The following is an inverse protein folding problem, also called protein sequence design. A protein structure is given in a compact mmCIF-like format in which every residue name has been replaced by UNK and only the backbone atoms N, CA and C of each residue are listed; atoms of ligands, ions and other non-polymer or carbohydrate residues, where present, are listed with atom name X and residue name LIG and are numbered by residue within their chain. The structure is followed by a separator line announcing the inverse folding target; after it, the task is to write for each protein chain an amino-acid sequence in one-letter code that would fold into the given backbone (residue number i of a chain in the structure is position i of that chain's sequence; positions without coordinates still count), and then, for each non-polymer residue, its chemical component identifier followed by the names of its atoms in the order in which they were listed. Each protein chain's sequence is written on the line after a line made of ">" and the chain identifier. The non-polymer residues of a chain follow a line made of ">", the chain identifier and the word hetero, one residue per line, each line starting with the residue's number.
data_IF_078005085945
#
_entry.id   IF_078005085945
#
_cell.length_a   1.000
_cell.length_b   1.000
_cell.length_c   1.000
_cell.angle_alpha   90.00
_cell.angle_beta   90.00
_cell.angle_gamma   90.00
#
_symmetry.space_group_name_H-M   'P 1'
#
loop_
_entity.id
_entity.type
_entity.pdbx_description
1 polymer ?
#
# COMPACT_ATOMS: atom_id res chain seq x y z
N UNK A 1 -1.84 -13.51 20.59
CA UNK A 1 -2.50 -12.48 19.85
C UNK A 1 -1.95 -11.17 20.46
N UNK A 2 -1.06 -10.23 19.21
CA UNK A 2 -0.28 -9.09 19.96
C UNK A 2 -1.05 -7.71 19.12
N UNK A 3 -1.60 -6.95 20.19
CA UNK A 3 -1.60 -5.67 19.60
C UNK A 3 -0.77 -4.62 20.06
N UNK A 4 -0.76 -3.63 19.00
CA UNK A 4 0.31 -2.24 19.09
C UNK A 4 -0.80 -1.20 18.42
N UNK A 5 -0.91 -0.58 19.79
CA UNK A 5 -1.46 0.48 19.53
C UNK A 5 -0.52 1.79 19.85
N UNK A 6 -0.05 2.64 18.70
CA UNK A 6 0.48 4.21 18.86
C UNK A 6 0.34 5.07 18.32
N UNK A 7 -0.32 6.44 19.10
CA UNK A 7 -0.46 7.48 18.98
C UNK A 7 0.53 8.41 19.11
N UNK A 8 0.86 9.38 18.50
CA UNK A 8 1.66 10.59 18.10
C UNK A 8 1.12 11.66 17.54
N UNK A 9 1.35 12.81 18.61
CA UNK A 9 0.61 14.21 18.74
C UNK A 9 1.59 15.03 18.86
N UNK A 10 1.46 16.36 18.28
CA UNK A 10 2.40 17.39 18.49
C UNK A 10 1.53 18.50 18.25
N UNK A 11 1.90 20.09 18.96
CA UNK A 11 1.31 20.62 19.53
C UNK A 11 2.58 21.68 18.94
N UNK A 12 2.77 22.96 17.78
CA UNK A 12 3.84 23.94 18.04
C UNK A 12 2.97 25.25 17.81
N UNK A 13 3.04 26.00 18.65
CA UNK A 13 2.85 27.66 18.99
C UNK A 13 3.87 28.18 18.56
N UNK A 14 3.74 29.16 17.87
CA UNK A 14 4.66 30.20 17.21
C UNK A 14 4.66 31.68 18.46
N UNK A 15 5.30 32.51 18.01
CA UNK A 15 5.31 33.48 18.64
C UNK A 15 5.33 33.60 20.10
N UNK A 16 5.66 32.68 20.78
CA UNK A 16 5.34 32.57 22.41
C UNK A 16 6.38 33.15 23.15
N UNK A 17 5.76 34.78 23.61
CA UNK A 17 6.92 35.62 24.05
C UNK A 17 7.92 35.33 25.52
N UNK A 18 7.60 34.71 25.82
CA UNK A 18 8.27 34.32 27.50
C UNK A 18 9.41 33.49 27.40
N UNK A 19 10.43 33.80 27.54
CA UNK A 19 11.59 32.84 28.25
C UNK A 19 10.85 31.04 28.89
N UNK A 20 11.11 30.45 28.30
CA UNK A 20 10.16 29.16 28.95
C UNK A 20 11.63 28.63 30.08
N UNK A 21 11.29 28.59 31.10
CA UNK A 21 12.13 28.14 32.58
C UNK A 21 12.18 26.65 32.43
N UNK A 22 12.11 25.96 33.21
CA UNK A 22 12.46 24.89 33.52
C UNK A 22 11.12 24.09 33.14
N UNK A 23 11.21 23.20 32.69
CA UNK A 23 10.08 22.13 31.44
C UNK A 23 9.21 22.89 31.08
N UNK A 24 9.44 24.10 30.23
CA UNK A 24 9.08 24.60 28.95
C UNK A 24 8.32 25.90 29.78
N UNK A 25 8.16 25.88 30.98
CA UNK A 25 7.25 26.89 31.58
C UNK A 25 8.06 28.29 32.05
N UNK A 26 6.99 29.43 31.54
CA UNK A 26 6.90 30.68 32.73
C UNK A 26 6.30 31.06 34.12
N UNK A 27 7.12 30.07 34.55
CA UNK A 27 6.76 30.29 36.20
C UNK A 27 5.77 31.55 37.00
N UNK A 28 5.85 32.73 36.43
CA UNK A 28 5.33 34.21 36.39
C UNK A 28 4.17 34.06 35.88
N UNK A 29 3.91 33.53 34.82
CA UNK A 29 2.48 33.53 34.09
C UNK A 29 1.80 31.68 33.71
N UNK A 30 2.15 30.95 34.40
CA UNK A 30 2.02 29.85 34.35
C UNK A 30 1.68 29.52 33.09
N UNK A 31 2.41 29.95 32.35
CA UNK A 31 2.55 29.81 30.57
C UNK A 31 3.56 28.82 30.27
N UNK A 32 2.94 27.46 28.78
CA UNK A 32 1.54 27.86 28.39
C UNK A 32 0.75 26.62 29.09
N UNK A 33 1.34 26.57 30.39
CA UNK A 33 0.91 25.54 31.29
C UNK A 33 1.24 23.93 31.17
N UNK A 34 1.40 23.63 32.78
CA UNK A 34 2.01 22.11 32.66
C UNK A 34 0.93 21.18 31.61
N UNK A 35 -0.07 20.93 31.32
CA UNK A 35 -0.86 20.21 30.55
C UNK A 35 -0.08 20.19 28.92
N UNK A 36 0.06 21.07 28.50
CA UNK A 36 0.52 21.32 27.31
C UNK A 36 1.98 21.03 27.27
N UNK A 37 3.03 21.47 28.04
CA UNK A 37 4.26 20.74 28.26
C UNK A 37 4.54 19.65 28.25
N UNK A 38 3.52 19.00 29.19
CA UNK A 38 3.47 17.55 28.93
C UNK A 38 2.57 16.49 27.89
N UNK A 39 2.78 17.16 26.82
CA UNK A 39 2.11 16.89 25.78
C UNK A 39 0.11 16.78 25.50
N UNK A 40 -0.52 16.98 26.18
CA UNK A 40 -1.70 17.90 26.24
C UNK A 40 -2.03 18.38 24.74
N UNK A 41 -3.44 17.95 23.82
CA UNK A 41 -3.63 17.81 22.89
C UNK A 41 -4.58 19.02 23.15
N UNK A 42 -5.30 19.76 24.00
CA UNK A 42 -6.27 20.64 23.78
C UNK A 42 -5.44 21.68 22.63
N UNK A 43 -6.89 22.42 22.20
CA UNK A 43 -6.40 23.65 21.51
C UNK A 43 -6.09 25.01 22.24
N UNK A 44 -4.83 25.25 22.33
CA UNK A 44 -5.09 26.28 23.29
C UNK A 44 -4.75 27.65 22.55
N UNK A 45 -4.69 27.73 21.46
CA UNK A 45 -5.23 29.36 20.69
C UNK A 45 -5.31 30.07 21.44
N UNK A 46 -7.05 30.23 21.56
CA UNK A 46 -7.50 31.16 22.79
C UNK A 46 -6.88 31.28 24.00
N UNK A 47 -6.42 30.45 24.80
CA UNK A 47 -5.57 30.24 26.20
C UNK A 47 -4.51 31.27 25.47
N UNK A 48 -3.72 30.76 24.37
CA UNK A 48 -2.63 32.09 24.15
C UNK A 48 -2.78 33.35 24.28
N UNK A 49 -3.85 33.92 23.21
CA UNK A 49 -4.52 35.01 23.03
C UNK A 49 -4.74 35.21 24.06
N UNK A 50 -5.71 35.04 24.71
CA UNK A 50 -6.55 35.75 26.48
C UNK A 50 -5.11 35.81 27.28
N UNK A 51 -4.68 34.90 27.27
CA UNK A 51 -3.41 34.48 28.54
C UNK A 51 -2.25 36.12 28.26
N UNK A 52 -2.41 36.44 27.01
CA UNK A 52 -0.74 37.33 26.17
C UNK A 52 0.37 36.42 25.95
N UNK A 53 0.42 35.32 25.53
CA UNK A 53 1.35 34.53 25.57
C UNK A 53 1.98 34.06 24.34
N UNK A 54 1.28 35.25 23.42
CA UNK A 54 2.18 35.09 22.23
C UNK A 54 1.92 36.90 21.67
N UNK A 55 3.12 36.67 20.81
CA UNK A 55 3.68 38.44 20.48
C UNK A 55 2.38 38.85 19.61
N UNK A 56 1.89 40.00 19.82
CA UNK A 56 0.84 41.16 18.56
C UNK A 56 1.63 41.38 17.58
N UNK A 57 1.82 40.46 16.80
CA UNK A 57 3.16 40.35 15.48
C UNK A 57 1.67 40.27 13.95
N UNK A 58 1.59 41.46 13.54
CA UNK A 58 0.51 40.96 12.28
C UNK A 58 1.49 40.37 11.29
N UNK A 59 2.89 40.35 11.41
CA UNK A 59 3.79 39.72 10.37
C UNK A 59 4.58 38.22 11.21
N UNK A 60 4.17 37.91 11.72
CA UNK A 60 4.30 36.65 11.87
C UNK A 60 3.95 35.57 10.87
N UNK A 61 5.08 34.93 10.63
CA UNK A 61 5.16 34.53 9.63
C UNK A 61 5.30 32.64 9.83
N UNK A 62 5.46 32.65 11.11
CA UNK A 62 5.49 31.02 11.76
C UNK A 62 4.25 30.05 12.09
N UNK A 63 3.95 29.32 11.58
CA UNK A 63 2.79 28.63 11.38
C UNK A 63 2.73 27.79 12.73
N UNK A 64 1.52 27.88 13.35
CA UNK A 64 0.88 27.39 14.11
C UNK A 64 0.74 25.72 13.65
N UNK A 65 1.53 24.10 14.13
CA UNK A 65 0.79 23.52 13.89
C UNK A 65 0.62 22.42 14.53
N UNK A 66 -0.51 21.56 13.92
CA UNK A 66 -0.53 20.39 14.81
C UNK A 66 -0.46 18.93 13.95
N UNK A 67 0.38 18.29 14.63
CA UNK A 67 0.87 16.78 14.03
C UNK A 67 -0.14 15.58 14.78
N UNK A 68 -0.59 14.76 13.61
CA UNK A 68 -1.39 13.51 14.39
C UNK A 68 -0.75 12.22 13.75
N UNK A 69 -0.29 11.19 14.43
CA UNK A 69 0.02 10.05 13.89
C UNK A 69 -0.93 8.95 14.36
N UNK A 70 -1.45 7.93 14.55
CA UNK A 70 -2.23 6.59 14.67
C UNK A 70 -1.75 5.63 14.14
N UNK A 71 -1.05 4.48 14.38
CA UNK A 71 -0.73 3.56 13.91
C UNK A 71 -0.88 2.06 15.40
N UNK A 72 -2.03 1.19 14.39
CA UNK A 72 -2.71 -0.22 15.09
C UNK A 72 -2.57 -0.78 13.90
N UNK A 73 -1.77 -1.90 15.03
CA UNK A 73 -1.04 -3.58 14.47
C UNK A 73 -2.02 -4.21 14.78
N UNK A 74 -2.53 -5.36 14.21
CA UNK A 74 -2.81 -6.25 15.23
C UNK A 74 -2.46 -7.79 14.31
N UNK A 75 -1.36 -8.72 15.32
CA UNK A 75 -1.18 -10.05 15.12
C UNK A 75 -1.10 -11.00 15.74
N UNK A 76 -1.75 -12.20 14.94
CA UNK A 76 -1.76 -13.28 15.99
C UNK A 76 -1.16 -14.54 14.96
N UNK A 77 -0.71 -15.98 15.80
CA UNK A 77 -0.46 -16.83 15.45
C UNK A 77 -1.01 -17.57 15.54
N UNK A 78 -1.67 -18.73 15.01
CA UNK A 78 -2.53 -19.87 15.39
C UNK A 78 -1.84 -21.10 14.74
N UNK A 79 -1.67 -22.38 15.36
CA UNK A 79 -1.31 -23.68 15.33
C UNK A 79 -2.23 -24.47 15.33
N UNK A 80 -3.44 -25.03 14.53
CA UNK A 80 -4.72 -25.43 14.69
C UNK A 80 -4.39 -27.20 14.84
N UNK A 81 -3.27 -27.16 14.28
CA UNK A 81 -2.91 -28.81 13.97
C UNK A 81 -1.22 -28.69 14.01
N UNK A 82 -0.64 -29.74 14.42
CA UNK A 82 0.69 -29.70 14.72
C UNK A 82 1.70 -29.59 13.22
N UNK A 83 2.90 -28.62 12.89
CA UNK A 83 3.03 -28.08 12.00
C UNK A 83 2.21 -27.09 10.86
N UNK A 84 1.19 -26.95 11.21
CA UNK A 84 0.47 -26.09 10.08
C UNK A 84 0.63 -24.87 11.05
N UNK A 85 0.76 -23.71 10.90
CA UNK A 85 1.30 -22.25 11.79
C UNK A 85 0.46 -21.54 10.37
N UNK A 86 -0.32 -20.75 10.98
CA UNK A 86 -0.84 -19.38 10.28
C UNK A 86 -0.86 -18.27 11.22
N UNK A 87 0.00 -17.84 10.30
CA UNK A 87 -0.19 -16.00 10.93
C UNK A 87 -1.10 -14.96 10.27
N UNK A 88 -1.78 -14.23 10.84
CA UNK A 88 -2.22 -13.35 10.43
C UNK A 88 -1.91 -11.94 11.21
N UNK A 89 -1.87 -10.90 9.98
CA UNK A 89 -1.58 -9.58 10.29
C UNK A 89 -2.59 -8.76 9.72
N UNK A 90 -3.22 -7.33 10.89
CA UNK A 90 -4.27 -6.69 10.41
C UNK A 90 -3.15 -4.99 10.86
N UNK A 91 -4.00 -4.21 9.87
CA UNK A 91 -2.41 -2.97 10.12
C UNK A 91 -3.68 -1.51 9.58
N UNK A 92 -3.82 -0.67 10.07
CA UNK A 92 -3.94 0.38 9.79
C UNK A 92 -3.36 1.58 10.68
N UNK A 93 -3.08 2.64 9.37
CA UNK A 93 -2.13 4.00 9.46
C UNK A 93 -2.68 5.05 9.31
N UNK A 94 -2.68 6.31 10.30
CA UNK A 94 -3.21 7.63 9.41
C UNK A 94 -2.61 8.63 10.01
N UNK A 95 -1.85 9.73 9.08
CA UNK A 95 -1.34 10.21 9.47
C UNK A 95 -1.95 11.56 9.07
N UNK A 96 -2.16 12.89 10.13
CA UNK A 96 -2.75 13.66 9.79
C UNK A 96 -1.79 15.11 10.23
N UNK A 97 -1.56 16.16 9.61
CA UNK A 97 -1.46 17.49 9.77
C UNK A 97 -2.21 18.96 9.11
N UNK A 98 -2.34 19.58 10.35
CA UNK A 98 -3.09 20.52 10.78
C UNK A 98 -1.84 22.12 10.57
N UNK A 99 -2.29 22.85 9.72
CA UNK A 99 -1.55 24.14 9.98
C UNK A 99 -2.20 25.62 9.37
N UNK A 100 -1.47 26.73 10.06
CA UNK A 100 -2.09 28.31 9.82
C UNK A 100 -1.49 29.16 10.30
N UNK A 101 -2.08 30.18 10.13
CA UNK A 101 -1.03 31.70 10.61
C UNK A 101 -1.86 31.85 11.49
N UNK A 102 -1.78 31.88 12.73
CA UNK A 102 -2.20 32.08 13.96
C UNK A 102 -1.51 33.25 14.53
N UNK A 103 -1.74 34.21 14.50
CA UNK A 103 -1.72 35.84 14.22
C UNK A 103 -2.70 36.55 14.58
N UNK A 104 -1.83 38.12 15.20
CA UNK A 104 -2.62 39.43 15.41
C UNK A 104 -3.43 39.55 13.98
N UNK A 105 -4.58 40.39 14.11
CA UNK A 105 -4.78 41.15 13.06
C UNK A 105 -5.28 42.63 13.68
N UNK A 106 -4.32 43.55 12.86
CA UNK A 106 -4.41 45.13 13.50
C UNK A 106 -5.94 45.10 12.89
N UNK A 107 -7.03 44.71 11.86
CA UNK A 107 -8.13 45.23 11.35
C UNK A 107 -9.25 44.76 12.26
N UNK A 108 -8.91 43.99 12.90
CA UNK A 108 -10.31 43.61 13.94
C UNK A 108 -9.40 43.64 15.44
N UNK A 109 -8.77 44.02 15.51
CA UNK A 109 -7.61 44.09 17.16
C UNK A 109 -7.60 42.87 18.01
N UNK A 110 -7.18 41.48 17.33
CA UNK A 110 -7.75 40.66 17.55
C UNK A 110 -6.55 39.21 17.14
N UNK A 111 -6.61 38.43 17.76
CA UNK A 111 -5.67 36.83 17.13
C UNK A 111 -6.73 35.81 15.86
N UNK A 112 -6.29 36.52 14.95
CA UNK A 112 -7.20 34.93 14.04
C UNK A 112 -6.57 34.00 13.23
N UNK A 113 -6.97 32.53 13.20
CA UNK A 113 -6.21 31.95 11.69
C UNK A 113 -6.68 32.54 10.28
N UNK A 114 -5.36 32.42 9.74
CA UNK A 114 -5.34 32.77 8.61
C UNK A 114 -4.74 31.43 8.00
N UNK A 115 -5.77 31.41 6.42
CA UNK A 115 -4.67 30.27 5.38
C UNK A 115 -5.01 29.04 5.88
N UNK A 116 -6.05 27.95 6.65
CA UNK A 116 -5.80 27.12 7.26
C UNK A 116 -5.79 26.02 6.63
N UNK A 117 -4.79 25.05 6.45
CA UNK A 117 -3.95 24.29 5.78
C UNK A 117 -4.38 22.61 6.24
N UNK A 118 -5.30 21.82 5.93
CA UNK A 118 -4.71 20.09 6.44
C UNK A 118 -4.22 19.32 5.44
N UNK A 119 -3.09 18.34 5.72
CA UNK A 119 -2.52 17.34 4.86
C UNK A 119 -2.35 16.16 5.35
N UNK A 120 -2.44 14.94 4.42
CA UNK A 120 -2.38 13.45 5.33
C UNK A 120 -2.06 12.56 4.69
N UNK A 121 -1.92 11.00 5.01
CA UNK A 121 -2.01 10.20 4.38
C UNK A 121 -2.97 9.29 5.34
N UNK A 122 -3.28 8.03 4.50
CA UNK A 122 -3.95 7.18 5.33
C UNK A 122 -3.64 5.45 4.93
N UNK A 123 -3.50 4.32 5.16
CA UNK A 123 -3.35 2.99 4.78
C UNK A 123 -3.94 1.79 6.01
N UNK A 124 -4.55 0.69 5.23
CA UNK A 124 -5.12 -0.03 5.91
C UNK A 124 -5.16 -1.10 5.13
N UNK A 125 -5.33 -2.57 6.00
CA UNK A 125 -4.91 -3.44 5.08
C UNK A 125 -5.94 -3.72 5.08
N UNK A 126 -6.27 -4.67 3.73
CA UNK A 126 -7.71 -4.72 3.21
C UNK A 126 -7.70 -6.13 2.54
N UNK A 127 -9.14 -6.02 2.04
CA UNK A 127 -9.19 -7.17 1.40
C UNK A 127 -9.83 -7.17 -0.44
N UNK A 128 -9.29 -7.75 -1.16
CA UNK A 128 -9.45 -7.34 -2.54
C UNK A 128 -9.82 -9.14 -3.44
N UNK A 129 -9.38 -10.33 -2.43
CA UNK A 129 -9.16 -11.56 -3.06
C UNK A 129 -10.38 -11.79 -3.82
N UNK A 130 -11.21 -11.52 -4.21
CA UNK A 130 -12.80 -11.91 -4.90
C UNK A 130 -12.28 -11.80 -6.27
N UNK A 131 -11.50 -9.97 -6.38
CA UNK A 131 -11.32 -10.41 -7.68
C UNK A 131 -9.85 -9.92 -8.50
N UNK A 132 -9.29 -11.29 -8.08
CA UNK A 132 -7.25 -10.95 -7.61
C UNK A 132 -7.35 -12.34 -8.70
N UNK A 133 -8.66 -13.07 -9.20
CA UNK A 133 -8.57 -14.02 -10.06
C UNK A 133 -9.69 -13.84 -11.07
N UNK A 134 -10.48 -12.74 -11.49
CA UNK A 134 -11.20 -12.96 -12.55
C UNK A 134 -10.57 -12.57 -13.79
N UNK A 135 -10.74 -13.97 -14.55
CA UNK A 135 -10.02 -13.64 -16.14
C UNK A 135 -10.64 -12.51 -16.54
N UNK A 136 -10.57 -12.02 -17.48
CA UNK A 136 -10.49 -10.71 -17.95
C UNK A 136 -11.33 -11.91 -19.54
N UNK A 137 -13.27 -11.98 -19.51
CA UNK A 137 -13.58 -12.23 -20.49
C UNK A 137 -13.12 -12.09 -21.84
N UNK A 138 -12.56 -10.79 -22.16
CA UNK A 138 -11.76 -10.21 -23.48
C UNK A 138 -10.54 -9.75 -23.33
N UNK A 139 -10.21 -10.02 -24.09
CA UNK A 139 -8.21 -9.63 -24.09
C UNK A 139 -7.80 -8.44 -22.91
N UNK A 140 -8.42 -7.54 -23.06
CA UNK A 140 -8.89 -6.22 -22.53
C UNK A 140 -9.58 -6.03 -21.29
N UNK A 141 -11.02 -6.59 -21.30
CA UNK A 141 -12.05 -6.41 -20.61
C UNK A 141 -11.91 -6.73 -18.94
N UNK A 142 -12.62 -5.80 -18.71
CA UNK A 142 -12.42 -6.54 -16.78
C UNK A 142 -13.74 -6.29 -16.55
N UNK A 143 -14.54 -7.93 -15.35
CA UNK A 143 -15.67 -7.07 -14.42
C UNK A 143 -15.57 -6.07 -13.82
N UNK A 144 -14.65 -6.30 -13.13
CA UNK A 144 -14.16 -5.45 -11.93
C UNK A 144 -14.67 -4.00 -12.53
N UNK A 145 -13.85 -3.67 -13.64
CA UNK A 145 -13.83 -2.25 -14.01
C UNK A 145 -15.29 -1.51 -14.38
N UNK A 146 -15.60 -2.88 -14.95
CA UNK A 146 -17.49 -2.50 -15.69
C UNK A 146 -18.03 -2.28 -14.28
N UNK A 147 -17.90 -2.89 -13.16
CA UNK A 147 -18.89 -2.79 -11.76
C UNK A 147 -18.45 -1.55 -11.10
N UNK A 148 -17.00 -0.92 -11.54
CA UNK A 148 -16.73 0.18 -10.82
C UNK A 148 -17.53 1.59 -11.77
N UNK A 149 -18.00 1.51 -13.10
CA UNK A 149 -18.24 2.17 -13.90
C UNK A 149 -19.35 2.22 -13.64
N UNK A 150 -20.53 1.32 -13.25
CA UNK A 150 -21.60 0.83 -12.90
C UNK A 150 -22.36 1.38 -11.38
N UNK A 151 -21.58 0.84 -10.52
CA UNK A 151 -21.89 1.18 -9.14
C UNK A 151 -22.06 2.64 -8.79
N UNK A 152 -21.23 3.50 -9.61
CA UNK A 152 -21.02 5.26 -9.14
C UNK A 152 -22.25 5.65 -9.10
N UNK A 153 -23.72 5.39 -9.59
CA UNK A 153 -24.65 5.42 -9.57
C UNK A 153 -25.22 5.18 -8.47
N UNK A 154 -25.47 4.05 -8.13
CA UNK A 154 -25.68 3.48 -6.79
C UNK A 154 -25.14 4.34 -5.61
N UNK A 155 -23.78 4.41 -5.83
CA UNK A 155 -23.48 5.57 -4.78
C UNK A 155 -23.85 6.58 -4.77
N UNK A 156 -23.86 7.06 -5.42
CA UNK A 156 -24.44 8.72 -5.85
C UNK A 156 -25.89 8.64 -5.35
N UNK A 157 -26.85 7.71 -5.77
CA UNK A 157 -28.02 7.75 -4.81
C UNK A 157 -28.00 7.62 -3.29
N UNK A 158 -27.16 7.16 -2.70
CA UNK A 158 -26.72 6.90 -1.40
C UNK A 158 -26.58 7.64 -0.65
N UNK A 159 -25.08 8.14 -1.30
CA UNK A 159 -24.89 9.83 -0.75
C UNK A 159 -25.67 11.08 -0.52
N UNK A 160 -27.06 10.89 -2.21
CA UNK A 160 -28.08 11.99 -1.79
C UNK A 160 -28.83 11.66 -1.24
N UNK A 161 -29.11 10.50 -0.70
CA UNK A 161 -29.93 9.59 0.31
C UNK A 161 -29.71 10.27 1.97
N UNK A 162 -28.30 10.51 2.09
CA UNK A 162 -27.67 10.48 3.08
C UNK A 162 -27.67 11.70 3.78
N UNK A 163 -27.57 12.57 2.41
CA UNK A 163 -27.37 13.84 2.42
C UNK A 163 -28.87 15.34 2.89
N UNK A 164 -29.36 15.71 4.26
CA UNK A 164 -30.20 16.43 4.33
C UNK A 164 -30.62 17.61 3.22
N UNK A 165 -29.72 17.94 3.19
CA UNK A 165 -29.39 19.47 2.09
C UNK A 165 -29.14 19.09 0.62
N UNK A 166 -29.18 17.63 0.30
CA UNK A 166 -29.55 17.61 -0.95
C UNK A 166 -30.24 18.61 -1.92
N UNK A 167 -29.84 19.10 -3.43
CA UNK A 167 -30.76 20.40 -3.70
C UNK A 167 -31.23 19.61 -4.68
N UNK A 168 -31.42 18.32 -5.36
CA UNK A 168 -31.90 17.75 -6.16
C UNK A 168 -33.39 17.23 -6.28
N UNK A 169 -34.15 16.76 -7.26
CA UNK A 169 -35.69 16.18 -6.74
C UNK A 169 -35.92 14.90 -6.15
N UNK A 170 -37.04 14.79 -5.78
CA UNK A 170 -36.94 13.18 -5.36
C UNK A 170 -38.04 12.40 -6.53
N UNK A 171 -37.28 11.74 -7.14
CA UNK A 171 -38.15 10.73 -7.89
C UNK A 171 -39.41 10.31 -7.32
N UNK A 172 -40.98 10.83 -7.82
CA UNK A 172 -42.15 10.76 -7.23
C UNK A 172 -42.62 8.68 -7.10
N UNK A 173 -42.16 8.28 -7.87
CA UNK A 173 -42.42 6.78 -7.89
C UNK A 173 -41.72 5.63 -7.32
N UNK A 174 -40.16 5.84 -7.13
CA UNK A 174 -39.64 5.67 -6.01
C UNK A 174 -38.94 5.94 -4.79
N UNK A 175 -39.21 7.38 -4.46
CA UNK A 175 -38.86 8.05 -3.04
C UNK A 175 -37.47 8.28 -3.13
N UNK A 176 -36.62 8.21 -3.76
CA UNK A 176 -35.79 8.60 -4.38
C UNK A 176 -35.06 9.67 -4.78
N UNK A 177 -33.67 10.20 -4.02
CA UNK A 177 -33.09 11.51 -4.58
C UNK A 177 -32.48 11.46 -6.41
N UNK A 178 -32.65 12.14 -7.26
CA UNK A 178 -32.88 12.14 -8.54
C UNK A 178 -31.44 12.78 -8.80
N UNK A 179 -30.73 11.98 -8.87
CA UNK A 179 -29.04 12.28 -8.81
C UNK A 179 -28.76 12.44 -10.37
N UNK A 180 -29.47 11.70 -11.33
CA UNK A 180 -28.99 11.48 -12.44
C UNK A 180 -30.37 11.19 -13.67
N UNK A 181 -30.34 11.63 -15.01
CA UNK A 181 -31.49 11.47 -15.64
C UNK A 181 -31.25 10.83 -17.13
N UNK A 182 -31.17 9.92 -17.32
CA UNK A 182 -30.94 9.18 -18.72
C UNK A 182 -32.14 9.56 -19.77
N UNK A 183 -32.05 10.38 -20.72
CA UNK A 183 -32.28 10.70 -21.94
C UNK A 183 -31.76 10.56 -23.24
N UNK A 184 -32.66 9.82 -24.13
CA UNK A 184 -31.74 9.13 -25.27
C UNK A 184 -30.50 8.28 -25.29
N UNK A 185 -30.24 7.67 -24.04
CA UNK A 185 -29.17 6.89 -23.71
C UNK A 185 -28.12 8.12 -23.44
N UNK A 186 -28.01 8.85 -22.78
CA UNK A 186 -27.36 9.98 -22.60
C UNK A 186 -27.53 10.16 -21.11
N UNK A 187 -26.64 9.91 -20.20
CA UNK A 187 -26.44 10.34 -18.41
C UNK A 187 -25.94 11.51 -18.40
N UNK A 188 -26.76 12.27 -17.20
CA UNK A 188 -26.73 13.96 -17.32
C UNK A 188 -26.95 13.46 -15.66
N UNK A 189 -26.09 13.91 -15.12
CA UNK A 189 -26.28 14.11 -13.64
C UNK A 189 -26.11 15.36 -13.03
N UNK A 190 -27.68 15.70 -11.89
CA UNK A 190 -27.92 16.56 -10.94
C UNK A 190 -27.77 16.74 -9.94
N UNK A 191 -27.42 17.70 -9.48
CA UNK A 191 -27.63 18.29 -7.84
C UNK A 191 -25.94 17.36 -6.96
N UNK A 192 -25.20 17.82 -6.97
CA UNK A 192 -23.77 17.38 -6.02
C UNK A 192 -23.07 16.57 -5.97
N UNK A 193 -23.34 15.09 -6.69
CA UNK A 193 -23.01 13.67 -6.55
C UNK A 193 -22.23 13.68 -8.50
N UNK A 194 -21.75 13.94 -8.60
CA UNK A 194 -21.21 13.50 -10.11
C UNK A 194 -20.31 12.43 -10.19
N UNK A 195 -20.67 11.97 -11.85
CA UNK A 195 -20.11 10.44 -11.46
C UNK A 195 -17.97 10.47 -11.53
N UNK A 196 -17.86 12.02 -11.75
CA UNK A 196 -16.16 11.81 -11.44
C UNK A 196 -15.84 12.20 -9.80
N UNK A 197 -17.17 12.30 -8.87
CA UNK A 197 -16.47 13.26 -8.25
C UNK A 197 -15.74 12.03 -6.86
N UNK A 198 -15.10 12.76 -6.25
CA UNK A 198 -14.06 11.87 -5.34
C UNK A 198 -14.95 10.99 -4.29
N UNK A 199 -16.03 11.50 -3.77
CA UNK A 199 -16.98 10.81 -2.76
C UNK A 199 -17.84 9.41 -3.59
N UNK A 200 -17.79 10.10 -4.90
CA UNK A 200 -18.64 8.53 -5.41
C UNK A 200 -17.84 8.05 -5.77
N UNK A 201 -16.41 8.11 -6.51
CA UNK A 201 -15.18 7.27 -6.92
C UNK A 201 -14.61 6.34 -6.18
N UNK A 202 -14.34 7.13 -5.22
CA UNK A 202 -13.45 6.01 -4.04
C UNK A 202 -14.35 4.84 -3.82
N UNK A 203 -15.87 5.36 -2.89
CA UNK A 203 -16.53 4.02 -2.43
C UNK A 203 -17.06 2.92 -3.63
N UNK A 204 -17.05 3.24 -5.13
CA UNK A 204 -17.48 2.83 -6.01
C UNK A 204 -16.16 1.66 -6.66
N UNK A 205 -14.82 2.41 -6.42
CA UNK A 205 -13.55 1.27 -6.23
C UNK A 205 -13.37 0.32 -5.14
N UNK A 206 -13.70 0.77 -4.08
CA UNK A 206 -13.78 -0.09 -3.29
C UNK A 206 -14.79 -1.27 -3.33
N UNK A 207 -15.76 -1.03 -3.37
CA UNK A 207 -16.86 -1.75 -3.81
C UNK A 207 -16.50 -2.79 -4.88
N UNK A 208 -16.06 -2.26 -6.34
CA UNK A 208 -15.78 -2.70 -7.74
C UNK A 208 -14.60 -4.09 -7.22
N UNK A 209 -13.84 -3.69 -6.25
CA UNK A 209 -12.47 -4.12 -5.59
C UNK A 209 -12.22 -5.20 -4.57
N UNK A 210 -13.08 -4.47 -3.82
CA UNK A 210 -13.35 -5.45 -2.18
C UNK A 210 -13.90 -6.71 -2.25
N UNK A 211 -14.51 -6.20 -0.86
CA UNK A 211 -15.33 -7.32 -0.39
C UNK A 211 -16.97 -7.10 -0.53
N UNK A 212 -17.37 -6.43 -0.41
CA UNK A 212 -18.42 -5.37 -0.60
C UNK A 212 -19.19 -5.21 -1.81
N UNK A 213 -20.27 -4.78 -2.24
CA UNK A 213 -21.00 -4.50 -3.42
C UNK A 213 -21.19 -3.39 -2.67
N UNK A 214 -21.61 -2.30 -3.72
CA UNK A 214 -22.63 -0.63 -4.10
C UNK A 214 -23.19 -0.41 -3.19
N UNK A 215 -23.99 -1.60 -2.78
CA UNK A 215 -24.77 -1.35 -1.66
C UNK A 215 -24.96 -1.22 -0.27
N UNK A 216 -23.77 -1.92 0.18
CA UNK A 216 -23.11 -2.67 1.68
C UNK A 216 -21.86 -1.47 1.53
N UNK A 217 -20.56 -1.27 0.87
CA UNK A 217 -19.87 -0.83 1.37
C UNK A 217 -20.13 0.76 1.99
N UNK A 218 -19.00 1.60 2.98
CA UNK A 218 -18.82 2.17 3.21
C UNK A 218 -18.82 3.57 2.67
N UNK A 219 -19.50 4.79 2.57
CA UNK A 219 -19.35 5.87 1.80
C UNK A 219 -18.07 7.13 2.09
N UNK A 220 -16.94 5.97 2.97
CA UNK A 220 -16.24 7.00 3.41
C UNK A 220 -14.56 6.26 2.69
N UNK A 221 -14.18 7.70 2.12
CA UNK A 221 -12.67 7.56 1.25
C UNK A 221 -11.51 6.50 2.54
N UNK A 222 -11.94 6.66 3.86
CA UNK A 222 -10.93 6.05 4.60
C UNK A 222 -12.04 4.73 5.50
N UNK A 223 -11.63 3.34 4.93
CA UNK A 223 -13.01 2.60 6.33
C UNK A 223 -11.85 2.34 7.49
N UNK A 224 -12.92 2.40 8.46
CA UNK A 224 -12.71 2.21 9.49
C UNK A 224 -11.82 1.10 9.95
N UNK A 225 -12.22 -0.15 9.23
CA UNK A 225 -11.57 -1.71 10.15
C UNK A 225 -10.84 -1.90 9.11
N UNK A 226 -9.55 -2.46 9.89
CA UNK A 226 -8.55 -3.29 8.79
C UNK A 226 -8.96 -4.72 8.75
N UNK A 227 -8.96 -5.33 7.59
CA UNK A 227 -8.85 -7.04 7.18
C UNK A 227 -7.75 -7.31 7.37
N UNK A 228 -7.88 -8.59 7.73
CA UNK A 228 -6.32 -9.89 8.06
C UNK A 228 -5.76 -9.91 7.18
N UNK A 229 -4.42 -9.82 6.64
CA UNK A 229 -3.83 -10.20 5.69
C UNK A 229 -2.94 -11.71 6.22
N UNK A 230 -2.80 -12.59 5.74
CA UNK A 230 -2.01 -14.09 6.59
C UNK A 230 -1.00 -14.66 5.70
N UNK A 231 -0.44 -15.50 6.40
CA UNK A 231 0.38 -16.48 5.40
C UNK A 231 0.79 -17.90 6.73
N UNK A 232 0.43 -18.62 5.76
CA UNK A 232 0.11 -20.20 6.05
C UNK A 232 1.41 -20.66 5.57
N UNK A 233 2.04 -21.72 6.47
CA UNK A 233 3.22 -22.57 6.87
C UNK A 233 3.23 -24.06 6.85
N UNK A 234 2.85 -24.93 6.45
CA UNK A 234 2.90 -26.80 6.60
C UNK A 234 4.52 -27.37 6.24
N UNK A 235 4.76 -27.98 7.69
CA UNK A 235 5.53 -28.99 7.25
C UNK A 235 5.26 -30.20 7.90
N UNK A 236 4.17 -30.91 7.93
CA UNK A 236 3.58 -31.46 8.51
C UNK A 236 3.63 -32.80 7.48
N UNK A 237 3.94 -32.56 6.15
CA UNK A 237 3.64 -33.96 5.38
C UNK A 237 5.16 -34.36 5.37
N UNK A 238 6.14 -34.09 6.11
CA UNK A 238 7.54 -34.56 6.51
C UNK A 238 7.42 -36.02 7.01
N UNK A 239 6.51 -35.92 7.79
CA UNK A 239 5.73 -37.34 8.83
C UNK A 239 5.37 -37.97 8.29
N UNK A 240 5.00 -38.71 6.65
CA UNK A 240 4.43 -39.68 6.24
C UNK A 240 4.94 -40.68 5.86
N UNK A 241 4.69 -41.24 6.01
CA UNK A 241 5.72 -42.40 6.09
C UNK A 241 6.53 -42.54 5.02
N UNK A 242 5.72 -42.53 3.56
CA UNK A 242 6.10 -42.68 2.28
C UNK A 242 6.92 -41.26 2.25
N UNK A 243 6.12 -40.05 2.06
CA UNK A 243 7.28 -39.27 2.46
C UNK A 243 8.62 -38.94 2.97
N UNK A 244 8.58 -39.54 4.17
CA UNK A 244 9.61 -39.81 5.15
C UNK A 244 11.17 -40.62 4.61
N UNK A 245 10.43 -41.21 3.83
CA UNK A 245 11.20 -42.40 3.31
C UNK A 245 12.17 -41.62 2.03
N UNK A 246 11.94 -40.65 1.40
CA UNK A 246 12.30 -40.03 -0.04
C UNK A 246 12.83 -38.77 0.87
N UNK A 247 11.91 -37.75 1.60
CA UNK A 247 12.54 -36.75 2.08
C UNK A 247 12.41 -36.48 3.21
N UNK A 248 13.60 -35.13 3.12
CA UNK A 248 14.00 -35.08 4.53
C UNK A 248 13.43 -34.07 5.03
N UNK A 249 12.68 -33.19 4.36
CA UNK A 249 12.08 -31.86 4.57
C UNK A 249 10.76 -31.72 3.80
N UNK A 250 9.62 -31.52 3.86
CA UNK A 250 8.65 -30.87 2.92
C UNK A 250 7.74 -29.67 3.23
N UNK A 251 8.13 -28.33 3.00
CA UNK A 251 7.46 -27.46 3.35
C UNK A 251 6.74 -26.69 2.16
N UNK A 252 5.25 -26.30 2.61
CA UNK A 252 4.22 -26.04 2.05
C UNK A 252 4.30 -24.16 2.19
N UNK A 253 3.82 -23.24 1.98
CA UNK A 253 3.32 -22.47 2.10
C UNK A 253 2.46 -21.34 1.07
N UNK A 254 1.85 -20.14 2.01
CA UNK A 254 0.94 -19.34 0.84
C UNK A 254 0.78 -18.43 1.82
N UNK A 255 0.41 -17.21 1.32
CA UNK A 255 0.76 -16.15 2.17
C UNK A 255 0.14 -14.60 0.89
N UNK A 256 -0.97 -14.34 1.40
CA UNK A 256 -1.84 -13.13 0.89
C UNK A 256 -1.95 -11.64 2.08
N UNK A 257 -1.50 -10.86 1.36
CA UNK A 257 -1.38 -9.38 1.96
C UNK A 257 -2.04 -8.31 0.56
N UNK A 258 -2.90 -7.62 1.07
CA UNK A 258 -3.03 -6.75 0.61
C UNK A 258 -3.71 -5.25 1.08
N UNK A 259 -3.13 -4.24 0.77
CA UNK A 259 -3.15 -2.91 1.31
C UNK A 259 -4.23 -2.30 0.43
N UNK A 260 -5.11 -1.12 1.08
CA UNK A 260 -5.66 0.21 0.40
C UNK A 260 -5.02 0.77 1.22
N UNK A 261 -4.60 2.10 0.56
CA UNK A 261 -3.62 3.53 0.82
C UNK A 261 -4.43 4.74 -0.15
N UNK A 262 -4.72 5.57 0.42
CA UNK A 262 -5.04 7.85 0.53
C UNK A 262 -3.32 8.40 0.81
N UNK A 263 -2.61 7.99 -0.39
CA UNK A 263 -1.32 8.20 -0.73
C UNK A 263 -0.89 9.68 0.14
N UNK A 264 -2.30 10.61 -0.69
CA UNK A 264 -2.28 12.08 0.27
C UNK A 264 -3.32 12.42 0.30
N UNK A 265 -4.05 13.46 1.31
CA UNK A 265 -4.89 14.27 0.82
C UNK A 265 -4.48 15.93 1.39
N UNK A 266 -5.70 16.43 1.02
CA UNK A 266 -4.57 18.15 1.56
C UNK A 266 -6.25 19.39 1.48
N UNK A 267 -6.36 20.05 2.54
CA UNK A 267 -7.46 20.94 2.26
C UNK A 267 -7.96 21.31 1.06
N UNK A 268 -8.99 21.42 1.15
CA UNK A 268 -9.88 22.31 -0.39
C UNK A 268 -9.86 23.64 -0.44
N UNK A 269 -9.15 24.48 -1.24
CA UNK A 269 -9.05 26.07 -0.33
C UNK A 269 -10.45 26.50 -0.95
N UNK A 270 -11.53 25.73 -1.64
CA UNK A 270 -12.71 25.68 -2.35
C UNK A 270 -14.20 25.71 -1.40
N UNK A 271 -13.91 24.63 -0.55
CA UNK A 271 -14.44 24.31 0.57
C UNK A 271 -15.09 25.29 1.27
N UNK A 272 -16.21 25.54 1.36
CA UNK A 272 -17.28 26.36 2.51
C UNK A 272 -18.32 25.94 2.83
N UNK A 273 -18.66 25.82 3.77
CA UNK A 273 -19.74 25.15 4.22
C UNK A 273 -20.51 26.44 4.88
N UNK A 274 -21.76 26.96 4.82
CA UNK A 274 -22.60 28.11 4.94
C UNK A 274 -23.50 27.36 6.07
N UNK A 275 -23.41 26.80 7.27
CA UNK A 275 -24.65 26.58 7.27
C UNK A 275 -25.20 25.22 7.06
N UNK A 276 -24.34 24.43 6.63
CA UNK A 276 -24.41 23.43 5.96
C UNK A 276 -25.13 23.49 4.67
N UNK A 277 -24.78 24.33 4.00
CA UNK A 277 -24.61 24.73 2.66
C UNK A 277 -23.65 24.23 1.78
N UNK A 278 -22.74 23.31 1.58
CA UNK A 278 -21.43 23.54 0.46
C UNK A 278 -22.15 23.92 -0.59
N UNK A 279 -21.35 24.27 -1.17
CA UNK A 279 -20.90 24.64 -2.22
C UNK A 279 -20.70 23.50 -3.56
N UNK A 280 -21.26 23.62 -4.75
CA UNK A 280 -21.06 22.99 -5.96
C UNK A 280 -20.23 23.60 -6.83
N UNK A 281 -19.17 22.45 -7.13
CA UNK A 281 -18.76 23.17 -8.52
C UNK A 281 -19.30 22.52 -9.85
N UNK A 282 -19.94 23.84 -10.16
CA UNK A 282 -20.39 23.68 -11.59
C UNK A 282 -19.88 23.24 -13.28
N UNK A 283 -18.59 23.00 -12.63
CA UNK A 283 -17.65 22.27 -13.69
C UNK A 283 -18.01 20.52 -14.00
N UNK A 284 -17.86 20.01 -12.60
CA UNK A 284 -18.37 18.85 -12.41
C UNK A 284 -19.40 18.70 -11.98
N UNK A 285 -20.16 19.34 -11.74
CA UNK A 285 -21.80 19.41 -11.13
C UNK A 285 -21.38 18.21 -9.37
N UNK A 286 -20.55 18.62 -8.92
CA UNK A 286 -20.04 17.64 -7.56
C UNK A 286 -19.80 18.88 -6.70
N UNK A 287 -20.47 18.80 -5.25
CA UNK A 287 -19.87 19.22 -4.02
C UNK A 287 -18.12 19.10 -4.01
N UNK A 288 -18.11 20.05 -3.46
CA UNK A 288 -16.77 20.64 -2.49
C UNK A 288 -16.25 19.40 -1.42
N UNK A 289 -15.12 18.90 -1.82
CA UNK A 289 -14.97 17.92 -0.48
C UNK A 289 -14.15 19.18 0.16
N UNK A 290 -14.25 18.59 1.70
CA UNK A 290 -13.03 19.91 2.63
C UNK A 290 -11.52 18.94 2.33
N UNK A 291 -11.49 17.69 2.12
CA UNK A 291 -10.42 17.22 1.79
C UNK A 291 -10.17 16.64 0.16
N UNK A 292 -9.54 17.13 -0.36
CA UNK A 292 -8.63 16.83 -1.82
C UNK A 292 -8.11 15.55 -1.99
N UNK A 293 -8.30 14.25 -2.51
CA UNK A 293 -7.86 13.02 -2.60
C UNK A 293 -7.02 12.92 -4.52
N UNK A 294 -5.86 13.23 -4.22
CA UNK A 294 -5.48 12.49 -5.91
C UNK A 294 -5.49 11.51 -6.40
N UNK A 295 -5.44 11.18 -5.76
CA UNK A 295 -5.09 9.29 -6.06
C UNK A 295 -5.36 7.96 -4.75
N UNK A 296 -5.55 7.02 -4.96
CA UNK A 296 -6.16 5.97 -4.15
C UNK A 296 -5.58 4.48 -4.67
N UNK A 297 -4.72 3.49 -3.95
CA UNK A 297 -4.01 2.66 -4.47
C UNK A 297 -4.71 1.46 -4.02
N UNK A 298 -5.05 -0.05 -4.42
CA UNK A 298 -5.01 -1.29 -3.58
C UNK A 298 -4.04 -1.97 -4.24
N UNK A 299 -3.01 -2.28 -3.34
CA UNK A 299 -1.82 -2.98 -3.20
C UNK A 299 -1.71 -4.51 -3.23
N UNK A 300 -1.88 -5.40 -3.99
CA UNK A 300 -2.65 -7.06 -3.68
C UNK A 300 -1.39 -7.94 -4.14
N UNK A 301 -0.68 -8.91 -2.97
CA UNK A 301 0.41 -10.08 -3.25
C UNK A 301 -0.10 -10.70 -2.82
N UNK A 302 0.26 -11.93 -3.29
CA UNK A 302 -0.12 -13.65 -3.20
C UNK A 302 1.54 -13.95 -3.16
N UNK A 303 2.41 -13.57 -2.06
CA UNK A 303 4.10 -13.80 -2.16
C UNK A 303 4.01 -14.86 -0.81
N UNK A 304 4.25 -16.23 -1.24
CA UNK A 304 4.15 -16.75 -2.66
C UNK A 304 2.07 -16.84 -2.34
N UNK A 305 2.03 -17.38 -3.65
CA UNK A 305 0.60 -17.78 -3.94
C UNK A 305 0.58 -19.06 -3.52
N UNK A 306 1.60 -19.91 -4.15
CA UNK A 306 1.82 -21.46 -3.60
C UNK A 306 3.09 -21.80 -3.73
N UNK A 307 3.90 -22.21 -2.98
CA UNK A 307 5.23 -22.83 -2.81
C UNK A 307 5.07 -23.86 -2.22
N UNK A 308 6.47 -24.89 -2.65
CA UNK A 308 6.86 -25.91 -1.89
C UNK A 308 8.47 -25.67 -2.25
N UNK A 309 9.18 -26.23 -0.79
CA UNK A 309 10.31 -26.61 -0.84
C UNK A 309 10.51 -28.19 -0.38
N UNK A 310 11.31 -28.54 -1.06
CA UNK A 310 11.70 -29.96 -1.01
C UNK A 310 13.19 -30.26 -0.63
N UNK A 311 13.68 -30.61 0.83
CA UNK A 311 14.94 -31.40 0.62
C UNK A 311 15.06 -32.85 0.91
N UNK A 312 15.73 -33.31 -0.03
CA UNK A 312 16.01 -34.60 -0.48
C UNK A 312 16.62 -35.46 0.53
N UNK A 313 16.80 -36.53 0.91
CA UNK A 313 17.88 -37.69 1.83
C UNK A 313 18.92 -37.09 1.28
N UNK A 314 19.36 -37.36 0.07
CA UNK A 314 20.38 -37.41 -1.06
C UNK A 314 21.30 -36.03 -1.07
N UNK A 315 20.76 -34.89 -0.47
CA UNK A 315 21.45 -33.82 -0.61
C UNK A 315 20.53 -32.79 -1.25
N UNK A 316 19.71 -33.34 -2.74
CA UNK A 316 19.07 -32.43 -3.38
C UNK A 316 18.19 -31.72 -2.86
N UNK A 317 18.17 -30.09 -2.99
CA UNK A 317 17.05 -29.33 -2.69
C UNK A 317 15.85 -28.46 -4.13
N UNK A 318 14.72 -28.69 -3.88
CA UNK A 318 14.07 -28.07 -5.15
C UNK A 318 13.14 -27.12 -4.40
N UNK A 319 13.10 -25.71 -4.97
CA UNK A 319 12.31 -25.09 -4.54
C UNK A 319 11.09 -24.77 -5.89
N UNK A 320 9.83 -24.92 -5.74
CA UNK A 320 9.01 -24.23 -6.61
C UNK A 320 8.04 -22.94 -6.19
N UNK A 321 8.40 -22.25 -6.58
CA UNK A 321 6.99 -21.00 -6.08
C UNK A 321 6.30 -20.01 -7.36
N UNK A 322 5.28 -19.69 -7.07
CA UNK A 322 4.18 -18.94 -7.80
C UNK A 322 3.90 -17.68 -6.74
N UNK A 323 4.49 -16.73 -7.31
CA UNK A 323 4.06 -15.54 -7.00
C UNK A 323 3.00 -14.63 -7.53
N UNK A 324 2.25 -13.75 -7.46
CA UNK A 324 0.88 -12.87 -7.84
C UNK A 324 1.09 -12.26 -7.52
N UNK A 325 1.21 -10.73 -8.09
CA UNK A 325 0.98 -9.25 -7.31
C UNK A 325 -0.20 -8.68 -8.43
N UNK A 326 -0.73 -7.52 -8.09
CA UNK A 326 -1.58 -6.87 -8.63
C UNK A 326 -1.76 -5.14 -7.69
N UNK A 327 -0.99 -4.47 -8.50
CA UNK A 327 -1.47 -2.69 -7.85
C UNK A 327 -2.64 -2.28 -8.54
N UNK A 328 -3.55 -2.00 -7.89
CA UNK A 328 -4.27 -0.56 -8.52
C UNK A 328 -4.76 0.74 -8.14
N UNK A 329 -4.52 1.60 -8.91
CA UNK A 329 -4.08 3.42 -8.76
C UNK A 329 -5.24 4.07 -9.69
N UNK A 330 -6.03 4.10 -8.56
CA UNK A 330 -7.22 5.06 -8.81
C UNK A 330 -6.82 6.50 -8.78
N UNK A 331 -6.59 7.05 -9.88
CA UNK A 331 -6.18 8.65 -9.90
C UNK A 331 -7.44 9.19 -10.67
N UNK A 332 -8.05 10.29 -9.25
CA UNK A 332 -9.05 10.84 -9.46
C UNK A 332 -9.04 12.63 -10.30
N UNK A 333 -7.82 12.97 -10.39
CA UNK A 333 -7.60 14.31 -11.02
C UNK A 333 -7.77 13.78 -13.12
N UNK A 334 -7.67 12.86 -13.32
CA UNK A 334 -7.87 12.37 -15.13
C UNK A 334 -9.46 11.25 -15.49
N UNK A 335 -9.66 10.88 -14.21
CA UNK A 335 -10.81 9.40 -13.69
C UNK A 335 -10.22 8.47 -14.63
N UNK A 336 -8.72 8.14 -13.90
CA UNK A 336 -8.59 6.76 -14.56
C UNK A 336 -7.86 5.94 -13.79
N UNK A 337 -8.17 4.54 -13.95
CA UNK A 337 -7.58 3.70 -13.39
C UNK A 337 -6.86 2.90 -14.14
N UNK A 338 -5.12 2.58 -13.29
CA UNK A 338 -3.95 2.20 -13.69
C UNK A 338 -3.83 0.71 -13.52
N UNK A 339 -3.98 -0.43 -13.84
CA UNK A 339 -3.45 -1.62 -13.16
C UNK A 339 -2.50 -2.10 -13.64
N UNK A 340 -1.72 -2.65 -12.61
CA UNK A 340 -0.25 -3.18 -13.00
C UNK A 340 0.02 -4.61 -12.58
N UNK A 341 -0.10 -5.77 -12.97
CA UNK A 341 0.07 -6.74 -12.88
C UNK A 341 1.90 -7.86 -13.08
N UNK A 342 1.61 -8.35 -11.72
CA UNK A 342 2.92 -9.63 -12.20
C UNK A 342 2.61 -10.91 -11.71
N UNK A 343 3.09 -11.68 -12.50
CA UNK A 343 2.96 -13.11 -12.01
C UNK A 343 4.35 -14.10 -12.43
N UNK A 344 4.82 -14.31 -11.55
CA UNK A 344 6.53 -14.92 -11.13
C UNK A 344 6.08 -16.36 -11.19
N UNK A 345 6.57 -17.24 -11.19
CA UNK A 345 6.96 -18.69 -11.64
C UNK A 345 8.56 -19.09 -11.20
N UNK A 346 8.87 -19.26 -10.47
CA UNK A 346 10.42 -19.79 -9.38
C UNK A 346 10.56 -20.81 -9.18
N UNK A 347 11.56 -22.06 -9.93
CA UNK A 347 12.28 -22.79 -9.80
C UNK A 347 13.54 -23.20 -9.20
N UNK A 348 13.53 -23.39 -8.36
CA UNK A 348 15.20 -23.78 -7.42
C UNK A 348 15.30 -25.01 -7.86
N UNK A 349 16.90 -25.16 -7.88
CA UNK A 349 17.45 -26.71 -7.30
C UNK A 349 18.68 -26.62 -7.43
N UNK A 350 19.09 -27.23 -6.23
CA UNK A 350 20.64 -27.15 -5.76
C UNK A 350 21.37 -28.68 -5.39
N UNK A 351 22.13 -29.07 -5.20
CA UNK A 351 22.89 -30.21 -5.10
C UNK A 351 24.01 -29.71 -4.58
N UNK A 352 24.17 -30.59 -2.95
CA UNK A 352 25.37 -30.75 -2.75
C UNK A 352 25.83 -31.83 -1.85
N UNK A 353 27.41 -31.79 -3.17
CA UNK A 353 28.50 -32.96 -2.55
C UNK A 353 28.84 -32.71 -1.53
N UNK A 354 28.94 -33.54 -0.54
CA UNK A 354 29.91 -33.62 0.93
C UNK A 354 31.24 -34.00 0.23
N UNK A 355 32.17 -33.67 1.13
CA UNK A 355 33.92 -34.71 1.18
C UNK A 355 34.27 -34.35 -0.16
N UNK A 356 33.96 -33.58 -1.02
CA UNK A 356 34.87 -33.40 -2.94
C UNK A 356 36.35 -33.11 -2.17
N UNK A 357 37.17 -34.08 -2.78
CA UNK A 357 38.11 -34.02 -2.63
C UNK A 357 39.30 -33.39 -4.09
N UNK A 358 39.86 -32.44 -3.67
CA UNK A 358 41.22 -31.77 -5.27
C UNK A 358 42.42 -32.29 -4.28
N UNK A 359 43.09 -32.34 -5.20
CA UNK A 359 44.87 -32.71 -4.69
C UNK A 359 45.18 -31.03 -5.95
N UNK A 360 46.05 -30.73 -4.70
CA UNK A 360 46.88 -28.99 -5.55
C UNK A 360 48.14 -29.92 -5.14
N UNK A 361 48.90 -29.84 -6.36
CA UNK A 361 50.43 -29.98 -6.78
C UNK A 361 50.61 -28.36 -6.06
N UNK A 362 51.22 -28.10 -5.07
CA UNK A 362 52.05 -27.34 -4.98
C UNK A 362 53.54 -27.75 -4.46
N UNK A 363 54.19 -27.46 -4.78
CA UNK A 363 55.81 -27.57 -4.72
C UNK A 363 56.30 -28.73 -3.81
N UNK A 364 56.01 -30.02 -4.20
CA UNK A 364 56.26 -31.07 -4.09
C UNK A 364 55.62 -31.98 -2.85
N UNK A 365 54.44 -31.19 -2.17
CA UNK A 365 53.48 -31.86 -1.55
C UNK A 365 52.46 -31.99 -1.60
N UNK A 366 51.26 -32.95 -1.56
CA UNK A 366 50.20 -33.08 -1.92
C UNK A 366 49.56 -32.78 -0.48
N UNK A 367 48.84 -32.03 -0.70
CA UNK A 367 47.84 -31.68 0.49
C UNK A 367 46.13 -32.38 0.02
N UNK A 368 45.71 -33.29 0.46
CA UNK A 368 44.38 -33.36 0.72
C UNK A 368 43.47 -32.64 1.10
N UNK A 369 42.84 -31.52 0.47
CA UNK A 369 41.65 -30.79 0.66
C UNK A 369 40.47 -31.82 0.64
N UNK A 370 39.42 -31.74 1.17
CA UNK A 370 38.31 -31.79 1.06
C UNK A 370 37.36 -31.19 1.80
N UNK A 371 36.31 -30.55 1.48
CA UNK A 371 35.42 -29.82 1.44
C UNK A 371 34.02 -29.66 0.33
N UNK A 372 33.06 -29.41 0.54
CA UNK A 372 31.71 -28.98 0.30
C UNK A 372 31.60 -28.38 -1.28
N UNK A 373 30.96 -29.10 -2.45
CA UNK A 373 30.88 -28.53 -3.67
C UNK A 373 29.42 -28.39 -3.50
N UNK A 374 28.70 -27.62 -3.90
CA UNK A 374 27.44 -26.95 -4.11
C UNK A 374 27.11 -26.11 -5.47
N UNK A 375 26.23 -27.06 -6.39
CA UNK A 375 25.82 -26.61 -7.08
C UNK A 375 24.22 -25.86 -6.65
N UNK A 376 24.32 -24.85 -7.48
CA UNK A 376 22.83 -23.52 -7.45
C UNK A 376 22.34 -23.16 -9.16
N UNK A 377 20.63 -23.72 -9.11
CA UNK A 377 20.42 -23.40 -10.81
C UNK A 377 18.58 -22.86 -9.96
N UNK A 378 18.60 -21.45 -10.49
CA UNK A 378 17.45 -20.83 -9.84
C UNK A 378 17.08 -20.77 -11.29
N UNK A 379 15.69 -20.21 -12.13
CA UNK A 379 14.93 -20.16 -13.01
C UNK A 379 13.78 -19.36 -12.61
N UNK A 380 13.32 -18.23 -12.98
CA UNK A 380 12.00 -17.22 -13.13
C UNK A 380 11.68 -16.80 -14.15
N UNK A 381 10.64 -17.09 -14.40
CA UNK A 381 9.80 -16.78 -15.27
C UNK A 381 8.56 -15.59 -14.84
N UNK A 382 9.34 -14.05 -15.06
CA UNK A 382 8.37 -13.33 -14.81
C UNK A 382 7.50 -12.18 -15.63
N UNK A 383 5.92 -12.49 -16.03
CA UNK A 383 5.07 -11.73 -16.84
C UNK A 383 4.70 -10.54 -16.05
N UNK A 384 4.94 -9.49 -16.64
CA UNK A 384 4.37 -8.20 -16.12
C UNK A 384 3.57 -7.24 -17.32
N UNK A 385 2.41 -6.46 -16.81
CA UNK A 385 1.26 -6.10 -17.77
C UNK A 385 0.68 -4.22 -16.99
N UNK A 386 0.60 -3.63 -17.68
CA UNK A 386 0.41 -2.50 -17.32
C UNK A 386 -0.71 -2.01 -18.01
N UNK A 387 -2.27 -1.98 -17.85
CA UNK A 387 -3.62 -1.64 -18.17
C UNK A 387 -3.67 -0.46 -17.81
N UNK A 388 -4.09 0.83 -18.83
CA UNK A 388 -4.48 2.05 -18.28
C UNK A 388 -6.20 1.68 -18.82
N UNK A 389 -7.14 2.22 -18.04
CA UNK A 389 -8.76 2.44 -18.12
C UNK A 389 -8.80 3.37 -18.01
N UNK A 390 -9.75 4.26 -18.84
CA UNK A 390 -10.39 5.71 -18.77
C UNK A 390 -11.62 5.73 -18.52
N UNK A 391 -12.29 5.71 -17.56
CA UNK A 391 -13.35 5.59 -16.99
C UNK A 391 -14.43 6.00 -17.79
N UNK A 392 -14.54 7.44 -18.21
CA UNK A 392 -15.33 8.15 -18.95
C UNK A 392 -15.87 7.46 -19.90
N UNK A 393 -14.51 7.69 -20.93
CA UNK A 393 -14.40 7.51 -22.43
C UNK A 393 -14.65 5.94 -22.82
N UNK A 394 -14.20 4.52 -21.44
CA UNK A 394 -14.47 3.26 -21.92
C UNK A 394 -13.49 3.01 -22.61
N UNK A 395 -12.25 3.62 -22.69
CA UNK A 395 -10.73 2.96 -23.10
C UNK A 395 -10.54 1.94 -22.39
N UNK A 396 -9.67 1.21 -22.92
CA UNK A 396 -8.86 0.44 -22.23
C UNK A 396 -7.49 -0.07 -22.69
N UNK A 397 -6.65 0.34 -22.76
CA UNK A 397 -5.39 -0.07 -23.38
C UNK A 397 -3.90 -0.27 -22.21
N UNK A 398 -3.31 -1.09 -23.08
CA UNK A 398 -1.85 -1.93 -22.38
C UNK A 398 -1.05 -0.60 -23.29
N UNK A 399 -0.30 -0.35 -21.75
CA UNK A 399 1.30 1.02 -22.06
C UNK A 399 2.18 -0.14 -21.71
N UNK A 400 2.46 -0.99 -20.55
CA UNK A 400 3.35 -1.56 -20.71
C UNK A 400 3.16 -2.88 -20.46
N UNK A 401 4.11 -4.00 -20.86
CA UNK A 401 3.89 -5.42 -20.75
C UNK A 401 4.92 -5.92 -21.36
N UNK A 402 5.73 -6.82 -20.63
CA UNK A 402 7.42 -7.60 -20.55
C UNK A 402 7.21 -9.40 -20.12
N UNK A 403 7.90 -10.18 -20.87
CA UNK A 403 7.78 -11.53 -20.47
C UNK A 403 9.64 -11.27 -19.81
N UNK A 404 9.84 -11.58 -18.77
CA UNK A 404 11.88 -12.14 -18.53
C UNK A 404 11.46 -13.26 -17.91
N UNK A 405 12.47 -13.64 -18.22
CA UNK A 405 13.17 -15.00 -18.28
C UNK A 405 14.48 -15.10 -17.68
N UNK A 406 14.78 -15.47 -16.25
CA UNK A 406 16.22 -15.53 -15.53
C UNK A 406 16.36 -16.85 -15.41
N UNK A 407 17.60 -16.72 -15.38
CA UNK A 407 18.00 -18.60 -15.31
C UNK A 407 19.73 -17.72 -14.70
N UNK A 408 19.97 -18.04 -13.58
CA UNK A 408 20.65 -18.01 -12.72
C UNK A 408 21.45 -19.41 -12.35
N UNK A 409 23.02 -19.81 -12.76
CA UNK A 409 23.31 -21.13 -11.97
C UNK A 409 24.57 -20.68 -11.58
N UNK A 410 25.40 -21.52 -10.61
CA UNK A 410 26.34 -21.21 -9.58
C UNK A 410 26.58 -22.70 -9.23
N UNK A 411 28.00 -22.57 -9.27
CA UNK A 411 28.99 -23.79 -8.38
C UNK A 411 29.92 -22.83 -7.70
N UNK A 412 29.60 -23.46 -6.42
CA UNK A 412 30.35 -23.00 -4.84
C UNK A 412 31.54 -23.90 -4.59
N UNK A 413 32.62 -23.50 -4.27
CA UNK A 413 33.59 -24.60 -3.63
C UNK A 413 33.86 -23.55 -2.78
N UNK A 414 33.94 -24.08 -1.16
CA UNK A 414 34.47 -23.74 0.09
C UNK A 414 35.65 -24.72 0.10
N UNK A 415 36.94 -24.05 -0.13
CA UNK A 415 38.44 -24.37 -0.41
C UNK A 415 38.85 -24.31 1.14
N UNK A 416 38.39 -23.57 2.03
CA UNK A 416 38.62 -23.60 3.13
C UNK A 416 37.95 -22.27 3.80
N UNK A 417 38.08 -22.34 5.22
CA UNK A 417 37.70 -20.91 5.94
C UNK A 417 37.68 -19.72 5.47
N UNK A 418 39.35 -19.55 4.84
CA UNK A 418 39.63 -18.33 4.22
C UNK A 418 39.25 -18.09 2.50
N UNK A 419 38.99 -19.45 1.73
CA UNK A 419 39.12 -19.05 0.21
C UNK A 419 37.72 -19.96 0.19
N UNK A 420 36.79 -19.26 -0.74
CA UNK A 420 35.92 -19.76 -1.48
C UNK A 420 35.82 -19.56 -3.16
N UNK A 421 35.96 -20.30 -3.45
CA UNK A 421 35.45 -20.29 -5.30
C UNK A 421 34.43 -20.75 -5.84
N UNK A 422 34.11 -19.36 -6.83
CA UNK A 422 32.41 -19.38 -7.23
C UNK A 422 32.24 -19.40 -8.61
N UNK A 423 32.13 -19.88 -9.09
CA UNK A 423 31.29 -20.29 -10.90
C UNK A 423 30.31 -19.91 -10.83
N UNK A 424 30.07 -18.81 -11.91
CA UNK A 424 28.42 -18.41 -12.26
C UNK A 424 28.29 -17.81 -13.64
N UNK A 425 27.42 -18.29 -14.08
CA UNK A 425 26.76 -17.94 -15.28
C UNK A 425 24.64 -17.53 -14.92
N UNK A 426 24.83 -16.36 -15.70
CA UNK A 426 23.25 -15.36 -15.32
C UNK A 426 22.97 -15.28 -16.90
N UNK A 427 21.82 -15.91 -17.17
CA UNK A 427 21.20 -15.14 -18.75
C UNK A 427 20.25 -14.45 -18.14
N UNK A 428 19.67 -13.33 -18.69
CA UNK A 428 18.35 -12.80 -18.85
C UNK A 428 18.01 -12.67 -19.63
N UNK A 429 16.44 -13.03 -20.56
CA UNK A 429 15.86 -12.47 -21.75
C UNK A 429 14.20 -12.14 -21.52
N UNK A 430 14.37 -10.72 -21.90
CA UNK A 430 13.24 -10.04 -21.73
C UNK A 430 12.44 -9.56 -23.14
N UNK A 431 11.54 -10.48 -23.29
CA UNK A 431 10.31 -10.26 -24.35
C UNK A 431 9.23 -9.17 -24.30
N UNK A 432 9.02 -8.07 -25.16
CA UNK A 432 8.10 -6.99 -24.96
C UNK A 432 6.47 -7.70 -25.25
N UNK A 433 5.90 -7.27 -24.89
CA UNK A 433 4.47 -7.79 -25.22
C UNK A 433 3.89 -6.63 -25.95
N UNK A 434 4.35 -5.27 -25.82
CA UNK A 434 4.23 -4.40 -27.03
C UNK A 434 5.13 -3.90 -28.22
N UNK A 435 4.61 -3.71 -29.43
CA UNK A 435 5.51 -3.63 -30.42
C UNK A 435 6.70 -2.27 -30.09
N UNK A 436 6.47 -1.47 -29.37
CA UNK A 436 7.28 0.19 -29.04
C UNK A 436 8.85 -0.39 -28.38
N UNK A 437 8.91 -1.73 -28.11
CA UNK A 437 10.79 -2.22 -27.36
C UNK A 437 10.72 -3.39 -28.07
N UNK A 438 12.36 -3.88 -27.94
CA UNK A 438 12.75 -4.99 -28.91
C UNK A 438 13.16 -5.67 -27.55
N UNK A 439 13.06 -7.24 -28.01
CA UNK A 439 13.63 -8.33 -27.13
C UNK A 439 14.70 -8.33 -26.62
N UNK A 440 15.22 -8.18 -25.91
CA UNK A 440 16.68 -7.93 -25.22
C UNK A 440 17.43 -9.34 -24.54
N UNK A 441 18.50 -9.54 -24.74
CA UNK A 441 19.01 -10.66 -24.05
C UNK A 441 20.66 -10.17 -23.19
N UNK A 442 20.48 -10.79 -22.06
CA UNK A 442 22.13 -10.16 -21.25
C UNK A 442 22.54 -11.26 -20.61
N UNK A 443 23.92 -11.86 -20.85
CA UNK A 443 24.60 -12.76 -20.26
C UNK A 443 25.55 -12.53 -19.64
N UNK A 444 25.75 -13.10 -18.14
CA UNK A 444 27.24 -12.70 -17.85
C UNK A 444 27.78 -14.14 -17.41
N UNK A 445 28.75 -14.26 -17.08
CA UNK A 445 29.35 -15.47 -16.40
C UNK A 445 30.68 -15.13 -15.76
N UNK A 446 31.59 -15.73 -14.98
CA UNK A 446 32.23 -15.78 -14.19
C UNK A 446 33.09 -16.57 -12.88
N UNK A 447 34.38 -15.63 -12.77
CA UNK A 447 34.79 -16.62 -11.55
C UNK A 447 35.29 -15.84 -10.36
N UNK A 448 34.46 -15.61 -9.24
CA UNK A 448 34.91 -15.26 -8.18
C UNK A 448 35.07 -15.83 -7.08
N UNK A 449 36.46 -15.48 -6.69
CA UNK A 449 37.97 -16.09 -5.87
C UNK A 449 37.07 -15.06 -4.81
N UNK A 450 37.02 -15.73 -3.33
CA UNK A 450 36.95 -14.76 -1.73
C UNK A 450 37.81 -15.25 -0.79
N UNK A 451 38.71 -14.21 -0.41
CA UNK A 451 39.72 -14.31 0.33
C UNK A 451 39.70 -13.87 1.82
N UNK A 452 39.38 -14.05 2.67
CA UNK A 452 39.16 -13.67 3.86
C UNK A 452 40.55 -13.86 4.64
N UNK A 453 40.91 -12.34 4.38
CA UNK A 453 42.05 -12.36 5.65
C UNK A 453 42.03 -12.23 7.26
N UNK A 454 42.72 -13.66 7.93
CA UNK A 454 42.59 -13.21 9.13
C UNK A 454 42.92 -11.83 9.94
N UNK A 455 41.55 -11.33 11.04
CA UNK A 455 42.84 -9.85 11.55
C UNK A 455 43.36 -10.83 12.48
#
# INVERSE_FOLDING_TARGET
>A
ISVNYSINRGIFLPGFKYDPGILGQEWGKIAPGLPFTFGSQKDIRGQAADGDWIVKDPTLNTLYKRNYSQNITIRTTLEPINQLRIELNASKITSANSQEYFRWDNDNNEFRSFSPTSSGSYSISFLSINTAFNDNVDKYSSKAFNNLRNYRYSIAERLAYQNPNFSGGIDPNTGFPIVYTIENGDTTFTGGYGPTSQEVMIPAFLAAYGLSDQYNVGLTAMPPIPFPNWRVTYDGLSKISFIKSVFKTVTLGHAYRSTYSVGSFSSNLNYKDTDGNIQMNLNNMSYHVENEISQVTINEQFSPLFKIDLVWKNGITNRFEVKKSRVLALSLGNNQLTETYGNDYVFGAGYRIKDVQFRLFSLGRQKKMSSDLEFKLDLSIRNNKTIIRQIIENVEQITMGQQIITLKTSVDYIFNQRLNIKAYFDKVITNPFISTTYPGAITNGGISLRFTLAG
#
